data_IF_773582281449
#
_entry.id   IF_773582281449
#
_cell.length_a   1.000
_cell.length_b   1.000
_cell.length_c   1.000
_cell.angle_alpha   90.00
_cell.angle_beta   90.00
_cell.angle_gamma   90.00
#
_symmetry.space_group_name_H-M   'P 1'
#
loop_
_entity.id
_entity.type
_entity.pdbx_description
1 polymer ?
#
# COMPACT_ATOMS: atom_id res chain seq x y z
N UNK A 1 -12.83 -4.14 -10.88
CA UNK A 1 -11.78 -3.82 -9.70
C UNK A 1 -12.57 -4.11 -8.39
N UNK A 2 -11.69 -5.24 -7.01
CA UNK A 2 -11.83 -5.05 -5.85
C UNK A 2 -11.20 -4.64 -5.00
N UNK A 3 -11.55 -3.44 -4.00
CA UNK A 3 -10.64 -3.18 -2.69
C UNK A 3 -10.86 -3.90 -1.37
N UNK A 4 -10.15 -4.33 -1.08
CA UNK A 4 -10.63 -5.42 -0.15
C UNK A 4 -9.20 -4.59 1.64
N UNK A 5 -9.93 -4.23 2.29
CA UNK A 5 -9.37 -3.67 3.72
C UNK A 5 -8.64 -4.74 5.02
N UNK A 6 -7.51 -5.53 4.34
CA UNK A 6 -7.04 -6.36 5.26
C UNK A 6 -6.25 -5.70 6.85
N UNK A 7 -6.70 -4.07 6.82
CA UNK A 7 -6.18 -3.75 7.90
C UNK A 7 -6.70 -3.84 9.29
N UNK A 8 -6.10 -4.74 10.14
CA UNK A 8 -6.93 -4.97 11.41
C UNK A 8 -6.20 -4.21 12.77
N UNK A 9 -5.04 -3.49 12.09
CA UNK A 9 -4.23 -2.72 13.17
C UNK A 9 -4.45 -1.25 13.36
N UNK A 10 -4.67 -0.53 12.15
CA UNK A 10 -4.81 0.87 12.27
C UNK A 10 -6.39 1.25 12.19
N UNK A 11 -7.00 1.65 13.09
CA UNK A 11 -8.70 2.01 13.00
C UNK A 11 -8.64 3.28 12.19
N UNK A 12 -7.79 4.24 12.00
CA UNK A 12 -7.89 5.86 11.64
C UNK A 12 -7.61 5.71 10.46
N UNK A 13 -6.45 5.01 9.89
CA UNK A 13 -6.42 4.88 8.13
C UNK A 13 -7.12 4.07 7.09
N UNK A 14 -8.49 3.47 7.56
CA UNK A 14 -8.86 2.40 7.08
C UNK A 14 -9.67 3.19 5.74
N UNK A 15 -10.21 2.22 4.87
CA UNK A 15 -11.13 2.25 3.91
C UNK A 15 -12.67 2.67 3.79
N UNK A 16 -12.88 2.68 5.39
CA UNK A 16 -13.92 2.74 5.95
C UNK A 16 -14.99 3.82 5.46
N UNK A 17 -14.39 5.21 5.76
CA UNK A 17 -14.91 6.50 5.55
C UNK A 17 -14.78 6.36 3.83
N UNK A 18 -14.64 5.96 3.55
CA UNK A 18 -14.58 6.39 1.37
C UNK A 18 -14.92 5.50 0.83
N UNK A 19 -15.23 4.16 1.49
CA UNK A 19 -16.57 3.49 1.10
C UNK A 19 -17.35 3.53 -0.19
N UNK A 20 -18.46 4.52 0.51
CA UNK A 20 -19.56 5.30 -0.19
C UNK A 20 -18.71 5.78 -1.48
N UNK A 21 -17.60 6.68 -1.54
CA UNK A 21 -17.14 7.58 -2.27
C UNK A 21 -16.61 6.55 -3.49
N UNK A 22 -15.55 5.29 -3.07
CA UNK A 22 -15.16 4.32 -4.09
C UNK A 22 -16.05 3.34 -4.39
N UNK A 23 -17.10 3.48 -3.78
CA UNK A 23 -18.76 2.54 -4.57
C UNK A 23 -19.44 3.53 -5.81
N UNK A 24 -19.12 4.52 -5.17
CA UNK A 24 -19.67 5.61 -6.46
C UNK A 24 -18.89 5.71 -7.48
N UNK A 25 -17.72 5.37 -7.48
CA UNK A 25 -16.72 5.54 -8.51
C UNK A 25 -16.64 3.96 -9.53
N UNK A 26 -17.64 2.97 -8.70
CA UNK A 26 -17.58 1.55 -9.90
C UNK A 26 -16.91 0.70 -9.08
N UNK A 27 -16.44 1.03 -7.78
CA UNK A 27 -15.31 -0.19 -6.89
C UNK A 27 -15.98 -1.05 -6.16
N UNK A 28 -15.89 -1.98 -6.05
CA UNK A 28 -16.53 -3.31 -5.40
C UNK A 28 -15.48 -2.89 -3.72
N UNK A 29 -15.74 -2.56 -2.83
CA UNK A 29 -15.05 -2.60 -2.06
C UNK A 29 -15.86 -3.57 -0.57
N UNK A 30 -14.30 -4.39 -0.22
CA UNK A 30 -14.62 -5.36 0.92
C UNK A 30 -14.34 -4.71 1.64
N UNK A 31 -14.83 -4.54 3.10
CA UNK A 31 -14.31 -3.82 4.49
C UNK A 31 -15.40 -3.37 4.76
N UNK A 32 -15.78 -2.75 6.41
CA UNK A 32 -17.00 -1.98 7.16
C UNK A 32 -16.90 -0.75 6.61
N UNK A 33 -18.47 -0.17 6.55
CA UNK A 33 -18.80 0.86 6.45
C UNK A 33 -18.34 1.62 8.18
N UNK A 34 -18.24 3.16 8.17
CA UNK A 34 -18.19 3.64 9.86
C UNK A 34 -19.02 3.83 10.44
N UNK A 35 -20.74 3.27 9.86
CA UNK A 35 -21.91 2.83 10.36
C UNK A 35 -21.55 1.88 11.18
N UNK A 36 -21.41 0.84 10.77
CA UNK A 36 -20.88 -0.62 11.42
C UNK A 36 -20.42 -1.00 12.51
N UNK A 37 -19.34 0.19 12.29
CA UNK A 37 -18.47 -0.25 13.39
C UNK A 37 -18.29 1.02 14.71
N UNK A 38 -19.46 1.64 14.28
CA UNK A 38 -19.48 2.93 15.37
C UNK A 38 -20.28 2.37 16.51
N UNK A 39 -19.43 2.50 17.70
CA UNK A 39 -19.63 2.08 19.12
C UNK A 39 -18.24 0.58 19.99
N UNK A 40 -17.10 0.33 18.88
CA UNK A 40 -16.24 -0.25 18.84
C UNK A 40 -15.07 0.31 19.83
N UNK A 41 -14.60 1.42 19.73
CA UNK A 41 -14.05 1.89 20.26
C UNK A 41 -12.59 1.94 19.51
N UNK A 42 -11.51 2.11 20.43
CA UNK A 42 -10.04 2.13 19.79
C UNK A 42 -9.44 -0.41 19.37
N UNK A 43 -10.57 -0.54 20.14
CA UNK A 43 -10.52 -2.14 20.45
C UNK A 43 -10.47 -2.74 18.75
N UNK A 44 -9.21 -3.60 18.58
CA UNK A 44 -8.58 -3.89 17.13
C UNK A 44 -9.34 -4.04 16.59
N UNK A 45 -9.59 -4.04 14.93
CA UNK A 45 -10.85 -4.15 14.05
C UNK A 45 -11.25 -5.84 14.15
N UNK A 46 -12.01 -6.25 13.88
CA UNK A 46 -12.20 -7.43 13.63
C UNK A 46 -12.56 -7.38 12.69
N UNK A 47 -11.81 -8.38 11.66
CA UNK A 47 -11.92 -8.45 9.57
C UNK A 47 -12.97 -8.61 9.66
N UNK A 48 -13.33 -7.75 8.45
CA UNK A 48 -14.67 -7.93 7.43
C UNK A 48 -14.77 -9.12 7.21
N UNK A 49 -15.76 -10.21 7.21
CA UNK A 49 -15.46 -11.77 7.03
C UNK A 49 -15.54 -11.89 5.47
N UNK A 50 -15.88 -10.75 4.78
CA UNK A 50 -16.35 -10.62 3.05
C UNK A 50 -14.55 -10.84 3.05
N UNK A 51 -13.98 -10.31 3.38
CA UNK A 51 -12.13 -9.84 3.09
C UNK A 51 -11.53 -11.05 2.85
N UNK A 52 -11.82 -12.41 4.17
CA UNK A 52 -11.41 -13.74 3.68
C UNK A 52 -11.51 -14.39 2.63
N UNK A 53 -12.16 -14.25 2.13
CA UNK A 53 -13.28 -14.65 0.16
C UNK A 53 -12.10 -13.72 -0.71
N UNK A 54 -11.45 -12.55 -0.27
CA UNK A 54 -11.25 -11.47 -1.77
C UNK A 54 -10.53 -12.02 -3.02
N UNK A 55 -9.69 -13.04 -2.69
CA UNK A 55 -8.85 -13.84 -3.60
C UNK A 55 -9.99 -14.38 -5.03
N UNK A 56 -11.27 -14.56 -4.33
CA UNK A 56 -12.19 -15.84 -5.28
C UNK A 56 -13.32 -14.79 -5.89
N UNK A 57 -12.74 -13.13 -6.28
CA UNK A 57 -13.56 -12.33 -6.52
C UNK A 57 -13.12 -12.28 -8.01
N UNK A 58 -13.76 -11.76 -9.10
CA UNK A 58 -13.69 -12.00 -10.59
C UNK A 58 -13.05 -10.49 -10.71
N UNK A 59 -11.86 -10.73 -11.25
CA UNK A 59 -11.03 -9.43 -11.87
C UNK A 59 -9.97 -9.18 -11.14
N UNK A 60 -9.78 -7.61 -11.28
CA UNK A 60 -8.37 -6.97 -10.22
C UNK A 60 -9.17 -6.96 -9.00
N UNK A 61 -8.21 -7.39 -8.12
CA UNK A 61 -8.23 -7.68 -6.45
C UNK A 61 -7.28 -6.72 -6.03
N UNK A 62 -7.34 -5.86 -5.45
CA UNK A 62 -5.34 -4.92 -4.35
C UNK A 62 -6.58 -5.24 -3.25
N UNK A 63 -5.45 -5.53 -2.45
CA UNK A 63 -5.85 -5.74 -0.84
C UNK A 63 -4.75 -4.67 0.07
N UNK A 64 -5.28 -3.69 0.63
CA UNK A 64 -4.72 -3.32 1.49
C UNK A 64 -4.09 -3.55 2.86
N UNK A 65 -2.69 -4.01 2.86
CA UNK A 65 -2.55 -4.65 4.17
C UNK A 65 -1.52 -3.57 5.17
N UNK A 66 -2.60 -3.58 6.55
CA UNK A 66 -2.12 -2.62 7.13
C UNK A 66 -0.44 -2.97 7.33
N UNK A 67 0.35 -2.09 8.48
CA UNK A 67 1.28 -2.02 8.91
C UNK A 67 1.52 -3.22 10.47
N UNK A 68 2.34 -3.82 10.69
CA UNK A 68 2.65 -4.37 11.78
C UNK A 68 3.65 -5.67 11.76
N UNK A 69 3.75 -6.55 13.02
CA UNK A 69 5.17 -7.51 13.08
C UNK A 69 4.61 -9.08 12.39
N UNK A 70 3.18 -8.67 11.64
CA UNK A 70 2.94 -9.89 11.04
C UNK A 70 3.41 -9.85 9.70
N UNK A 71 3.49 -8.64 9.01
CA UNK A 71 4.39 -8.65 7.87
C UNK A 71 3.17 -8.98 6.93
N UNK A 72 4.09 -9.56 5.84
CA UNK A 72 3.07 -10.99 4.62
C UNK A 72 2.12 -11.82 5.48
N UNK A 73 2.57 -12.03 6.53
CA UNK A 73 2.00 -13.82 7.35
C UNK A 73 0.65 -12.92 7.51
N UNK A 74 -0.10 -11.68 7.50
CA UNK A 74 -1.59 -11.50 7.52
C UNK A 74 -2.19 -12.17 5.98
N UNK A 75 -1.44 -12.07 5.11
CA UNK A 75 -1.89 -12.72 3.53
C UNK A 75 -2.66 -14.40 4.37
N UNK A 76 -2.03 -14.75 5.30
CA UNK A 76 -2.89 -16.32 5.52
C UNK A 76 -4.12 -16.09 5.95
N UNK A 77 -4.91 -14.98 6.72
CA UNK A 77 -6.18 -14.69 6.58
C UNK A 77 -6.82 -14.99 5.57
N UNK A 78 -6.42 -15.03 3.83
CA UNK A 78 -7.08 -14.81 2.69
C UNK A 78 -7.02 -16.62 2.62
N UNK A 79 -8.06 -17.21 2.51
CA UNK A 79 -8.15 -18.57 1.56
C UNK A 79 -8.06 -18.65 0.67
N UNK A 80 -7.07 -19.52 0.30
CA UNK A 80 -6.37 -19.64 -0.90
C UNK A 80 -5.02 -18.82 -1.59
N UNK A 81 -4.77 -17.67 -0.75
CA UNK A 81 -3.39 -17.54 -0.63
C UNK A 81 -1.95 -17.86 -1.07
N UNK A 82 -2.04 -19.23 -0.59
CA UNK A 82 -0.77 -20.48 -0.63
C UNK A 82 -0.73 -20.84 -1.98
N UNK A 83 -2.11 -20.92 -2.65
CA UNK A 83 -2.04 -21.49 -3.99
C UNK A 83 -2.48 -20.29 -5.18
N UNK A 84 -2.64 -19.20 -4.72
CA UNK A 84 -2.85 -18.24 -5.73
C UNK A 84 -1.73 -17.76 -6.39
N UNK A 85 -2.09 -18.47 -7.99
CA UNK A 85 -0.28 -17.66 -8.88
C UNK A 85 0.16 -16.95 -8.80
N UNK A 86 -1.08 -15.54 -9.16
CA UNK A 86 -1.53 -14.55 -9.35
C UNK A 86 -1.14 -13.20 -8.33
N UNK A 87 -1.12 -13.86 -7.11
CA UNK A 87 -1.13 -13.18 -5.60
C UNK A 87 0.43 -12.46 -6.19
N UNK A 88 0.63 -11.66 -5.58
CA UNK A 88 1.54 -10.38 -5.49
C UNK A 88 1.55 -9.57 -4.23
N UNK A 89 2.81 -9.81 -3.49
CA UNK A 89 3.15 -8.96 -2.44
C UNK A 89 3.95 -7.72 -2.36
N UNK A 90 3.77 -6.55 -2.56
CA UNK A 90 4.13 -5.02 -3.16
C UNK A 90 4.63 -4.21 -1.46
N UNK A 91 5.89 -3.95 -1.44
CA UNK A 91 6.06 -3.46 -0.25
C UNK A 91 6.27 -2.31 -0.26
N UNK A 92 5.57 -1.37 -0.41
CA UNK A 92 5.35 0.18 -0.47
C UNK A 92 6.26 1.08 0.28
N UNK A 93 7.44 1.66 -0.05
CA UNK A 93 8.35 2.07 0.77
C UNK A 93 8.40 4.14 1.24
N UNK A 94 8.46 4.02 1.86
CA UNK A 94 8.42 5.61 1.95
C UNK A 94 9.66 5.80 2.60
N UNK A 95 10.63 6.68 1.82
CA UNK A 95 11.97 6.97 2.80
C UNK A 95 12.57 7.90 3.46
N UNK A 96 11.05 8.81 3.74
CA UNK A 96 11.07 9.99 4.62
C UNK A 96 10.91 9.16 5.82
N UNK A 97 10.10 7.78 6.26
CA UNK A 97 10.04 7.39 7.50
C UNK A 97 11.48 6.91 7.86
N UNK A 98 11.68 7.25 9.18
CA UNK A 98 12.67 6.05 10.18
C UNK A 98 13.22 4.86 9.95
N UNK A 99 11.99 3.99 9.55
CA UNK A 99 12.31 2.74 9.65
C UNK A 99 12.67 2.55 8.08
N UNK A 100 12.79 3.21 7.39
CA UNK A 100 13.08 3.32 6.03
C UNK A 100 14.26 4.09 5.30
N UNK A 101 14.80 4.91 6.45
CA UNK A 101 15.33 6.04 5.91
C UNK A 101 16.71 5.89 5.06
N UNK A 102 17.61 5.11 5.26
CA UNK A 102 18.69 4.57 4.38
C UNK A 102 18.20 3.09 3.79
N UNK A 103 19.12 2.51 2.80
CA UNK A 103 19.27 1.62 1.64
C UNK A 103 19.24 0.30 2.91
N UNK A 104 19.93 0.49 3.77
CA UNK A 104 20.14 -0.86 4.73
C UNK A 104 19.05 -1.23 5.48
N UNK A 105 18.07 -0.07 6.42
CA UNK A 105 16.90 0.22 7.29
C UNK A 105 15.85 -0.36 5.94
N UNK A 106 15.83 -0.17 4.27
CA UNK A 106 14.72 -0.83 3.82
C UNK A 106 15.05 -2.15 3.58
N UNK A 107 15.93 -2.57 3.46
CA UNK A 107 16.61 -3.80 3.26
C UNK A 107 16.16 -5.10 4.90
N UNK A 108 16.38 -4.39 5.78
CA UNK A 108 16.17 -4.55 7.04
C UNK A 108 14.48 -4.94 7.38
N UNK A 109 14.12 -3.76 6.71
CA UNK A 109 12.60 -3.85 6.71
C UNK A 109 11.93 -4.54 5.67
N UNK A 110 12.10 -4.81 4.53
CA UNK A 110 11.59 -5.88 3.76
C UNK A 110 11.98 -7.47 4.14
N UNK A 111 12.90 -7.31 4.50
CA UNK A 111 13.42 -8.59 5.14
C UNK A 111 12.13 -9.46 6.48
N UNK A 112 11.86 -8.58 7.01
CA UNK A 112 11.11 -8.83 8.38
C UNK A 112 9.55 -8.92 7.77
N UNK A 113 9.48 -8.80 6.88
CA UNK A 113 7.72 -8.56 6.21
C UNK A 113 7.51 -10.17 5.62
N UNK A 114 9.11 -10.92 5.34
CA UNK A 114 8.66 -12.20 4.72
C UNK A 114 8.24 -12.12 3.43
N UNK A 115 7.64 -13.21 2.15
CA UNK A 115 7.42 -13.19 1.32
C UNK A 115 7.19 -11.55 0.53
N UNK A 116 8.12 -10.73 -0.43
CA UNK A 116 7.75 -10.13 -1.52
C UNK A 116 7.89 -9.99 -2.49
N UNK A 117 7.06 -9.44 -3.70
CA UNK A 117 7.48 -9.57 -4.89
C UNK A 117 7.76 -8.50 -5.81
N UNK A 118 8.02 -7.41 -4.94
CA UNK A 118 8.38 -5.86 -5.42
C UNK A 118 8.49 -5.09 -4.30
N UNK A 119 9.00 -3.56 -4.84
CA UNK A 119 9.32 -2.40 -4.04
C UNK A 119 8.45 -1.30 -4.62
N UNK A 120 7.58 -0.64 -4.32
CA UNK A 120 6.96 0.56 -4.77
C UNK A 120 7.37 1.77 -3.81
N UNK A 121 8.52 2.35 -4.60
CA UNK A 121 8.85 4.25 -3.98
C UNK A 121 7.50 5.05 -3.60
N UNK A 122 7.05 4.92 -2.54
CA UNK A 122 5.90 6.35 -2.14
C UNK A 122 6.89 7.49 -1.26
N UNK A 123 7.68 7.60 -1.60
CA UNK A 123 8.42 8.70 -0.50
C UNK A 123 7.88 10.22 -0.94
N UNK A 124 7.26 10.68 0.44
CA UNK A 124 7.09 11.87 0.07
C UNK A 124 6.99 12.37 1.67
N UNK A 125 6.35 13.41 2.05
CA UNK A 125 6.64 13.95 2.93
C UNK A 125 4.38 15.27 2.99
N UNK A 126 3.77 14.59 2.54
CA UNK A 126 2.23 14.78 2.30
C UNK A 126 2.66 16.42 1.26
N UNK A 127 1.99 17.65 1.88
CA UNK A 127 1.93 18.79 1.21
C UNK A 127 3.68 19.23 0.89
N UNK A 128 4.77 18.83 1.69
CA UNK A 128 5.78 19.52 1.41
C UNK A 128 6.18 18.29 0.33
N UNK A 129 6.20 17.63 0.38
CA UNK A 129 6.45 16.91 -1.15
C UNK A 129 7.33 17.50 -2.20
N UNK A 130 8.46 17.08 -2.06
CA UNK A 130 9.09 17.73 -3.55
C UNK A 130 9.68 16.70 -4.92
N UNK A 131 9.76 17.14 -5.82
CA UNK A 131 10.18 16.61 -6.84
C UNK A 131 11.73 15.58 -6.68
N UNK A 132 12.93 16.56 -5.97
CA UNK A 132 13.34 16.20 -5.38
C UNK A 132 13.79 14.96 -4.39
N UNK A 133 12.86 14.95 -3.60
CA UNK A 133 12.78 14.25 -1.87
C UNK A 133 12.23 12.77 -2.90
N UNK A 134 11.33 12.90 -4.07
CA UNK A 134 11.13 11.74 -4.80
C UNK A 134 12.21 10.90 -5.38
N UNK A 135 12.90 11.80 -6.22
CA UNK A 135 14.08 10.99 -7.17
C UNK A 135 15.01 10.60 -6.10
N UNK A 136 15.24 11.49 -5.17
CA UNK A 136 16.17 10.65 -3.61
C UNK A 136 15.85 9.50 -2.75
N UNK A 137 14.59 9.77 -2.95
CA UNK A 137 13.65 8.61 -2.44
C UNK A 137 13.93 7.20 -3.42
N UNK A 138 13.49 7.29 -5.07
CA UNK A 138 14.06 6.47 -5.90
C UNK A 138 15.50 5.87 -6.32
N UNK A 139 16.47 6.90 -5.87
CA UNK A 139 17.54 6.18 -5.48
C UNK A 139 17.80 4.89 -4.55
N UNK A 140 17.41 5.44 -3.16
CA UNK A 140 17.51 4.44 -2.00
C UNK A 140 16.97 2.82 -2.48
N UNK A 141 15.39 3.45 -2.92
CA UNK A 141 14.60 1.94 -3.25
C UNK A 141 15.07 1.65 -4.26
N UNK A 142 15.38 1.58 -5.51
CA UNK A 142 16.30 1.03 -6.24
C UNK A 142 17.58 0.48 -6.07
N UNK A 143 18.31 0.85 -5.09
CA UNK A 143 19.74 0.25 -4.56
C UNK A 143 18.77 -0.61 -3.18
N UNK A 144 18.34 -0.68 -2.87
CA UNK A 144 17.86 -1.88 -2.24
C UNK A 144 17.20 -2.95 -2.90
N UNK A 145 16.57 -2.40 -3.46
CA UNK A 145 15.50 -3.77 -4.93
C UNK A 145 16.38 -4.30 -5.27
N UNK A 146 17.90 -4.04 -6.10
CA UNK A 146 19.19 -4.42 -6.00
C UNK A 146 19.71 -5.49 -5.47
N UNK A 147 20.12 -5.55 -4.02
CA UNK A 147 20.43 -5.94 -3.21
C UNK A 147 19.41 -7.14 -2.91
N UNK A 148 18.35 -7.05 -2.67
CA UNK A 148 17.31 -8.34 -2.53
C UNK A 148 16.52 -8.84 -3.46
N UNK A 149 17.65 -8.12 -5.09
CA UNK A 149 17.17 -9.07 -6.11
C UNK A 149 15.39 -9.20 -6.27
N UNK A 150 15.31 -8.03 -5.88
CA UNK A 150 13.53 -7.30 -6.42
C UNK A 150 13.11 -6.66 -7.51
N UNK A 151 12.37 -6.33 -8.11
CA UNK A 151 11.87 -5.30 -9.05
C UNK A 151 11.37 -4.42 -8.10
N UNK A 152 11.73 -2.89 -8.78
CA UNK A 152 11.03 -1.81 -8.53
C UNK A 152 9.73 -1.87 -9.29
N UNK A 153 8.64 -1.82 -8.56
CA UNK A 153 7.25 -2.11 -10.12
C UNK A 153 6.41 -0.47 -10.34
N UNK A 154 6.89 0.59 -9.60
CA UNK A 154 6.65 1.88 -10.05
C UNK A 154 7.45 2.66 -8.52
N UNK A 155 7.41 4.16 -9.23
CA UNK A 155 7.36 5.35 -8.38
C UNK A 155 6.00 5.92 -8.41
N UNK A 156 5.25 6.31 -6.97
CA UNK A 156 4.10 6.81 -6.78
C UNK A 156 4.35 8.54 -6.88
N UNK A 157 4.00 9.06 -7.64
CA UNK A 157 4.01 10.61 -7.63
C UNK A 157 2.68 11.32 -7.80
N UNK A 158 2.82 12.45 -7.03
CA UNK A 158 1.06 13.24 -7.15
C UNK A 158 0.96 13.79 -8.35
N UNK A 159 0.05 13.20 -8.84
CA UNK A 159 -0.64 13.43 -10.30
C UNK A 159 -0.65 15.18 -11.11
N UNK A 160 -0.51 16.36 -9.99
CA UNK A 160 0.29 17.23 -10.35
C UNK A 160 1.95 17.56 -10.80
N UNK A 161 2.14 16.36 -10.32
CA UNK A 161 4.29 16.14 -10.07
C UNK A 161 4.54 15.48 -10.83
N UNK A 162 3.55 14.01 -11.66
CA UNK A 162 4.06 13.54 -12.62
C UNK A 162 4.91 14.13 -14.11
N UNK A 163 4.32 15.39 -14.68
CA UNK A 163 5.19 16.01 -15.52
C UNK A 163 6.34 16.50 -15.48
N UNK A 164 6.63 16.66 -13.97
CA UNK A 164 7.91 17.83 -13.72
C UNK A 164 8.93 16.21 -13.77
N UNK A 165 8.35 14.98 -13.71
CA UNK A 165 9.64 13.78 -13.41
C UNK A 165 9.32 13.13 -15.17
N UNK A 166 8.31 13.04 -15.36
CA UNK A 166 8.02 12.37 -16.62
C UNK A 166 7.53 11.08 -16.81
N UNK A 167 7.81 9.73 -17.45
CA UNK A 167 7.38 8.70 -17.73
C UNK A 167 8.19 7.84 -16.32
N UNK A 168 9.07 8.22 -16.02
CA UNK A 168 10.27 7.48 -15.68
C UNK A 168 10.78 8.31 -14.52
N UNK A 169 11.21 7.51 -13.31
CA UNK A 169 12.01 8.32 -12.31
C UNK A 169 13.83 8.13 -12.67
N UNK A 170 14.53 8.69 -11.92
CA UNK A 170 15.96 8.91 -12.41
C UNK A 170 16.71 7.63 -12.35
N UNK A 171 15.83 6.34 -11.93
CA UNK A 171 16.24 4.98 -11.93
C UNK A 171 16.17 4.53 -13.18
N UNK A 172 15.03 4.72 -13.83
CA UNK A 172 14.22 4.44 -15.10
C UNK A 172 13.46 3.28 -14.53
N UNK A 173 12.77 3.24 -13.22
CA UNK A 173 11.48 2.99 -13.14
C UNK A 173 10.32 3.54 -13.46
N UNK A 174 9.24 2.88 -13.77
CA UNK A 174 8.33 3.90 -14.16
C UNK A 174 7.35 4.21 -13.00
N UNK A 175 7.09 5.58 -13.63
CA UNK A 175 6.06 6.66 -12.88
C UNK A 175 4.69 6.34 -12.56
N UNK A 176 4.00 6.37 -11.81
CA UNK A 176 2.74 6.30 -11.48
C UNK A 176 1.96 7.61 -10.98
N UNK A 177 1.23 8.63 -11.42
CA UNK A 177 0.56 9.30 -11.23
C UNK A 177 -0.79 9.19 -10.10
N UNK A 178 -0.54 9.44 -9.04
CA UNK A 178 -1.59 9.38 -8.14
C UNK A 178 -2.22 10.60 -7.82
N UNK A 179 -3.79 10.26 -7.29
CA UNK A 179 -4.69 11.22 -6.67
C UNK A 179 -4.88 10.54 -5.26
N UNK A 180 -4.65 11.26 -4.06
CA UNK A 180 -4.90 11.47 -2.81
C UNK A 180 -6.33 11.33 -2.53
N UNK A 181 -6.87 10.43 -1.84
CA UNK A 181 -8.06 10.42 -1.14
C UNK A 181 -8.68 9.89 0.12
N UNK A 182 -7.09 9.56 1.30
CA UNK A 182 -6.98 9.68 2.44
C UNK A 182 -7.18 11.30 3.05
N UNK A 183 -6.61 11.94 2.75
CA UNK A 183 -7.38 13.61 3.04
C UNK A 183 -8.48 13.89 3.73
N UNK A 184 -9.39 13.16 2.94
CA UNK A 184 -11.14 13.02 3.08
C UNK A 184 -11.53 11.85 3.94
N UNK A 185 -10.51 11.21 4.60
CA UNK A 185 -11.17 10.09 4.92
C UNK A 185 -11.08 10.27 6.84
N UNK A 186 -10.85 12.10 7.08
CA UNK A 186 -10.72 12.01 8.79
C UNK A 186 -11.75 12.19 8.99
N UNK A 187 -12.52 11.15 10.53
CA UNK A 187 -13.32 11.32 10.71
C UNK A 187 -13.86 12.75 11.71
#
# INVERSE_FOLDING_TARGET
MTLADLDTVEPCYTLRPLKPKLEAMGLKVLGWETRQVTGWGEAGTVLHPAVRWALHREGDVIIDVGYGTAGAGILHLLEGAETAPDLRALAVINTARPATATVEDIIAHVRSLGRVDGLLNNTHLGEETTVDLIQAGARKVTAAARELNLPVVATAVLFEMAPLIGERDICGNPVRAIKRYMPLAFW
#
